data_IF_018648085888
#
_entry.id   IF_018648085888
#
_cell.length_a   1.000
_cell.length_b   1.000
_cell.length_c   1.000
_cell.angle_alpha   90.00
_cell.angle_beta   90.00
_cell.angle_gamma   90.00
#
_symmetry.space_group_name_H-M   'P 1'
#
loop_
_entity.id
_entity.type
_entity.pdbx_description
1 polymer ?
#
# COMPACT_ATOMS: atom_id res chain seq x y z
N UNK A 1 30.01 6.01 4.79
CA UNK A 1 29.03 6.87 4.41
C UNK A 1 28.42 6.38 3.09
N UNK A 2 28.60 5.94 2.38
CA UNK A 2 28.15 5.73 0.60
C UNK A 2 27.05 5.09 1.56
N UNK A 3 25.83 4.41 1.91
CA UNK A 3 24.85 3.98 2.54
C UNK A 3 23.53 4.39 2.35
N UNK A 4 23.27 6.46 2.65
CA UNK A 4 22.43 6.81 2.31
C UNK A 4 22.32 7.23 1.04
N UNK A 5 23.31 7.28 0.07
CA UNK A 5 23.23 8.19 -0.69
C UNK A 5 22.59 7.84 -2.51
N UNK A 6 22.31 6.41 -2.07
CA UNK A 6 21.50 5.68 -2.90
C UNK A 6 20.06 5.80 -2.73
N UNK A 7 20.01 6.01 -1.27
CA UNK A 7 18.60 6.18 -0.73
C UNK A 7 17.38 7.42 -1.69
N UNK A 8 16.41 6.69 -1.47
CA UNK A 8 15.15 7.91 -2.10
C UNK A 8 15.11 8.78 -0.92
N UNK A 9 15.72 10.23 -1.24
CA UNK A 9 15.08 11.56 -0.25
C UNK A 9 13.34 11.72 -0.45
N UNK A 10 13.10 11.21 -1.79
CA UNK A 10 11.44 11.71 -1.55
C UNK A 10 11.28 10.95 -3.07
N UNK A 11 9.96 10.67 -2.73
CA UNK A 11 9.01 10.24 -4.05
C UNK A 11 7.40 10.83 -4.16
N UNK A 12 6.85 11.15 -4.84
CA UNK A 12 5.70 11.22 -5.03
C UNK A 12 5.11 11.33 -6.47
N UNK A 13 4.35 10.20 -6.00
CA UNK A 13 3.13 8.74 -6.90
C UNK A 13 2.16 9.04 -6.67
N UNK A 14 1.63 9.90 -7.99
CA UNK A 14 0.48 9.65 -8.55
C UNK A 14 -0.73 8.64 -8.74
N UNK A 15 -1.39 8.67 -7.60
CA UNK A 15 -2.68 7.64 -7.49
C UNK A 15 -4.09 8.29 -7.41
N UNK A 16 -4.79 8.00 -8.87
CA UNK A 16 -6.04 8.94 -9.14
C UNK A 16 -5.72 10.36 -8.80
N UNK A 17 -6.81 11.18 -7.93
CA UNK A 17 -6.75 12.22 -7.84
C UNK A 17 -5.61 13.19 -6.42
N UNK A 18 -5.05 11.28 -5.53
CA UNK A 18 -4.08 11.80 -4.67
C UNK A 18 -2.81 11.62 -5.21
N UNK A 19 -1.89 11.84 -4.32
CA UNK A 19 -0.46 11.72 -4.40
C UNK A 19 -0.18 11.00 -2.71
N UNK A 20 0.82 9.59 -3.04
CA UNK A 20 1.54 8.75 -2.25
C UNK A 20 2.90 9.82 -2.16
N UNK A 21 3.06 10.00 -0.68
CA UNK A 21 4.57 10.89 -0.45
C UNK A 21 5.04 9.64 0.01
N UNK A 22 6.48 9.67 0.02
CA UNK A 22 7.51 8.68 0.52
C UNK A 22 8.91 8.99 0.70
N UNK A 23 9.90 8.48 1.67
CA UNK A 23 11.07 8.38 1.33
C UNK A 23 11.65 7.25 2.01
N UNK A 24 13.02 6.71 1.93
CA UNK A 24 13.59 5.96 2.75
C UNK A 24 14.26 6.68 4.30
N UNK A 25 14.23 5.64 5.18
CA UNK A 25 14.55 6.20 6.46
C UNK A 25 16.39 6.15 6.19
N UNK A 26 16.79 7.42 6.72
CA UNK A 26 18.35 7.29 6.95
C UNK A 26 19.12 7.06 8.21
N UNK A 27 19.91 6.36 7.67
CA UNK A 27 20.75 5.36 8.47
C UNK A 27 20.96 5.94 9.70
N UNK A 28 21.28 6.95 10.34
CA UNK A 28 21.43 8.06 11.16
C UNK A 28 20.16 7.91 12.00
N UNK A 29 18.89 7.57 11.47
CA UNK A 29 17.90 6.98 12.52
C UNK A 29 17.42 6.39 13.18
N UNK A 30 18.52 4.99 12.79
CA UNK A 30 18.40 3.86 13.44
C UNK A 30 17.86 3.07 12.22
N UNK A 31 17.56 1.30 13.06
CA UNK A 31 16.83 0.57 11.85
C UNK A 31 14.95 0.34 12.32
N UNK A 32 14.23 0.29 11.19
CA UNK A 32 13.01 0.64 10.99
C UNK A 32 12.05 -1.27 11.32
N UNK A 33 11.44 -1.66 11.70
CA UNK A 33 10.81 -2.39 12.05
C UNK A 33 9.74 -2.69 11.03
N UNK A 34 9.48 -3.20 10.10
CA UNK A 34 8.54 -3.39 8.44
C UNK A 34 7.30 -3.98 8.91
N UNK A 35 7.14 -4.72 10.15
CA UNK A 35 6.19 -5.44 10.94
C UNK A 35 5.81 -4.89 11.93
N UNK A 36 5.80 -3.64 12.21
CA UNK A 36 5.48 -2.19 12.98
C UNK A 36 5.28 -1.27 12.19
N UNK A 37 5.17 -1.54 11.03
CA UNK A 37 4.13 -0.13 10.44
C UNK A 37 3.36 0.02 10.46
N UNK A 38 2.56 0.77 11.14
CA UNK A 38 1.20 1.03 11.11
C UNK A 38 0.12 1.91 10.25
N UNK A 39 0.78 2.13 9.18
CA UNK A 39 0.59 3.01 8.12
C UNK A 39 -0.47 2.52 7.33
N UNK A 40 -1.90 2.89 7.56
CA UNK A 40 -2.76 2.05 6.57
C UNK A 40 -3.08 2.63 5.64
N UNK A 41 -3.12 2.73 3.91
CA UNK A 41 -3.28 3.33 2.72
C UNK A 41 -4.84 2.30 2.05
N UNK A 42 -5.88 4.11 2.37
CA UNK A 42 -7.01 3.16 1.54
C UNK A 42 -7.18 3.53 0.45
N UNK A 43 -7.34 2.51 -0.50
CA UNK A 43 -7.91 3.14 -1.75
C UNK A 43 -9.40 3.16 -2.04
N UNK A 44 -9.99 3.96 -2.48
CA UNK A 44 -11.51 3.82 -3.13
C UNK A 44 -11.06 3.63 -4.94
N UNK A 45 -11.55 2.18 -5.08
CA UNK A 45 -11.51 2.29 -6.81
C UNK A 45 -12.87 2.73 -7.61
N UNK A 46 -12.80 3.13 -8.76
CA UNK A 46 -13.81 3.67 -9.53
C UNK A 46 -14.81 2.47 -10.08
N UNK A 47 -13.99 1.42 -10.36
CA UNK A 47 -14.65 -0.08 -10.88
C UNK A 47 -14.16 -1.17 -9.97
N UNK A 48 -14.83 -2.18 -10.19
CA UNK A 48 -14.36 -3.57 -10.30
C UNK A 48 -13.18 -3.96 -10.43
N UNK A 49 -13.00 -3.35 -12.01
CA UNK A 49 -12.19 -4.11 -12.49
C UNK A 49 -10.74 -3.21 -12.14
N UNK A 50 -10.94 -2.00 -11.96
CA UNK A 50 -9.93 -0.87 -11.00
C UNK A 50 -9.30 -1.95 -9.73
N UNK A 51 -10.35 -2.23 -9.15
CA UNK A 51 -10.07 -2.70 -7.42
C UNK A 51 -8.95 -4.02 -7.67
N UNK A 52 -9.97 -4.80 -8.45
CA UNK A 52 -8.95 -6.09 -9.24
C UNK A 52 -7.41 -5.86 -9.34
N UNK A 53 -7.64 -4.40 -10.41
CA UNK A 53 -6.11 -4.33 -11.22
C UNK A 53 -4.61 -4.31 -9.59
N UNK A 54 -5.70 -2.96 -8.98
CA UNK A 54 -5.06 -2.77 -8.36
C UNK A 54 -4.09 -3.33 -7.05
N UNK A 55 -5.25 -4.44 -6.61
CA UNK A 55 -4.93 -5.49 -5.61
C UNK A 55 -4.17 -6.56 -5.84
N UNK A 56 -4.13 -6.77 -7.02
CA UNK A 56 -3.33 -8.00 -7.75
C UNK A 56 -2.03 -7.16 -8.06
N UNK A 57 -1.40 -6.16 -8.08
CA UNK A 57 -0.46 -5.51 -8.16
C UNK A 57 -0.06 -5.37 -7.01
N UNK A 58 -0.22 -4.65 -6.00
CA UNK A 58 0.13 -4.38 -5.02
C UNK A 58 0.18 -5.42 -3.92
N UNK A 59 -0.86 -6.52 -4.05
CA UNK A 59 -0.80 -7.45 -3.39
C UNK A 59 0.24 -8.36 -3.29
N UNK A 60 1.13 -8.53 -4.63
CA UNK A 60 2.86 -9.34 -5.12
C UNK A 60 3.37 -9.58 -4.56
N UNK A 61 4.51 -10.67 -3.90
CA UNK A 61 4.86 -10.98 -2.59
C UNK A 61 4.71 -10.30 -1.27
N UNK A 62 3.47 -9.77 -1.38
CA UNK A 62 2.78 -9.43 0.17
C UNK A 62 1.97 -10.96 1.00
N UNK A 63 1.44 -10.15 2.08
CA UNK A 63 0.33 -11.07 2.93
C UNK A 63 -1.16 -10.73 2.98
N UNK A 64 -2.33 -11.71 1.96
CA UNK A 64 -2.98 -11.38 1.76
C UNK A 64 -4.18 -11.45 3.59
N UNK A 65 -4.87 -10.48 3.81
CA UNK A 65 -5.34 -10.78 5.24
C UNK A 65 -6.91 -10.87 4.69
N UNK A 66 -7.41 -10.09 4.13
CA UNK A 66 -8.48 -10.30 3.25
C UNK A 66 -8.56 -10.54 1.94
N UNK A 67 -9.04 -11.90 1.43
CA UNK A 67 -9.27 -11.44 -0.27
C UNK A 67 -9.74 -10.73 -0.82
N UNK A 68 -9.87 -9.95 -2.11
CA UNK A 68 -10.28 -8.97 -2.31
C UNK A 68 -12.16 -9.89 -3.05
N UNK A 69 -13.09 -9.27 -2.56
CA UNK A 69 -14.39 -9.74 -2.85
C UNK A 69 -15.71 -9.21 -2.40
N UNK A 70 -16.50 -9.03 -2.45
CA UNK A 70 -18.28 -8.70 -2.03
C UNK A 70 -18.03 -9.10 -0.20
N UNK A 71 -18.20 -8.12 0.04
CA UNK A 71 -18.18 -8.07 1.53
C UNK A 71 -19.73 -7.70 2.18
N UNK A 72 -19.33 -8.46 3.75
CA UNK A 72 -20.67 -8.60 4.14
C UNK A 72 -21.55 -6.92 4.79
N UNK A 73 -20.72 -6.37 4.57
CA UNK A 73 -21.58 -4.40 4.56
C UNK A 73 -21.58 -4.04 3.12
N UNK A 74 -21.55 -4.86 1.77
CA UNK A 74 -21.92 -4.71 0.76
C UNK A 74 -21.32 -3.75 -0.04
N UNK A 75 -19.67 -3.70 -0.02
CA UNK A 75 -18.99 -3.12 -0.72
C UNK A 75 -18.13 -4.51 -1.49
N UNK A 76 -17.56 -4.21 -2.72
CA UNK A 76 -16.06 -5.12 -3.38
C UNK A 76 -14.83 -4.46 -2.25
N UNK A 77 -14.69 -5.47 -1.58
CA UNK A 77 -13.52 -5.17 -0.43
C UNK A 77 -12.51 -6.02 -0.18
N UNK A 78 -10.93 -5.65 -0.22
CA UNK A 78 -9.81 -6.26 0.35
C UNK A 78 -8.70 -5.50 1.27
N UNK A 79 -8.02 -6.59 2.00
CA UNK A 79 -6.96 -6.09 2.37
C UNK A 79 -5.50 -6.97 2.10
N UNK A 80 -4.48 -6.15 2.33
CA UNK A 80 -3.43 -7.40 2.78
C UNK A 80 -2.34 -5.98 3.18
N UNK A 81 -0.92 -6.74 3.33
CA UNK A 81 -0.01 -5.94 3.64
C UNK A 81 0.71 -6.09 2.69
N UNK A 82 1.86 -5.56 1.46
CA UNK A 82 2.13 -5.74 0.79
C UNK A 82 3.83 -6.12 1.22
N UNK A 83 4.98 -6.59 0.23
CA UNK A 83 6.12 -7.36 0.60
C UNK A 83 7.17 -5.70 1.21
N UNK A 84 6.79 -4.68 1.67
CA UNK A 84 7.45 -3.57 2.39
C UNK A 84 6.95 -2.96 3.63
N UNK A 85 5.70 -4.34 3.78
CA UNK A 85 5.28 -4.03 5.44
C UNK A 85 4.28 -2.86 5.15
N UNK A 86 3.53 -2.16 4.57
CA UNK A 86 2.38 -1.30 4.11
C UNK A 86 0.86 -1.76 4.22
N UNK A 87 -0.07 -2.00 5.35
CA UNK A 87 -1.24 -2.29 5.06
C UNK A 87 -1.75 -1.11 3.73
N UNK A 88 -2.93 -2.38 3.29
CA UNK A 88 -3.40 -1.51 2.01
C UNK A 88 -5.02 -2.25 2.29
N UNK A 89 -6.06 -1.07 2.28
CA UNK A 89 -7.30 -1.80 2.26
C UNK A 89 -7.79 -1.32 0.82
N UNK A 90 -8.47 -2.29 -0.36
CA UNK A 90 -9.34 -1.69 -1.65
C UNK A 90 -10.28 -2.05 -1.83
N UNK A 91 -11.18 -0.70 -1.76
CA UNK A 91 -12.56 -0.61 -2.03
C UNK A 91 -13.12 -0.38 -3.09
N UNK A 92 -13.93 -0.62 -3.40
CA UNK A 92 -15.10 -0.32 -4.59
C UNK A 92 -16.80 -0.56 -3.89
N UNK A 93 -17.40 1.01 -4.01
CA UNK A 93 -18.51 1.03 -3.79
C UNK A 93 -19.30 1.65 -4.41
N UNK A 94 -20.87 0.37 -4.53
CA UNK A 94 -21.66 1.33 -6.29
C UNK A 94 -22.02 2.49 -6.00
#
# INVERSE_FOLDING_TARGET
EENDAEKIMHIALPIGPNTLMGNDVPTYLGQVNENENRSKISISAESKEEADKIFNILSAGGTVEFPLGDSPWGSYFGMFRDKFGIEWMIEYAA
#
